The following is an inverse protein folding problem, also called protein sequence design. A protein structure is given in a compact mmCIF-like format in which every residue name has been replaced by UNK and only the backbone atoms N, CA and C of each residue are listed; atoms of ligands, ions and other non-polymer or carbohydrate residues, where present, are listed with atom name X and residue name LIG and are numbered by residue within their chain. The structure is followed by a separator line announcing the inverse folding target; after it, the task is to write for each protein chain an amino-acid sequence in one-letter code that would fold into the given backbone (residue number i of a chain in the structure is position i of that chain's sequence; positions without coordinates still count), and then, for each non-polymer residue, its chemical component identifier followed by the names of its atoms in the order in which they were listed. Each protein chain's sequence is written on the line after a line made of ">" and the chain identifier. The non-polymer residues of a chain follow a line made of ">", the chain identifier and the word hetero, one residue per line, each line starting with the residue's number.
data_IF_978389073086
#
_entry.id   IF_978389073086
#
_cell.length_a   1.000
_cell.length_b   1.000
_cell.length_c   1.000
_cell.angle_alpha   90.00
_cell.angle_beta   90.00
_cell.angle_gamma   90.00
#
_symmetry.space_group_name_H-M   'P 1'
#
loop_
_entity.id
_entity.type
_entity.pdbx_description
1 polymer ?
#
# COMPACT_ATOMS: atom_id res chain seq x y z
N UNK A 1 2.88 -16.02 -15.66
CA UNK A 1 3.06 -15.32 -14.11
C UNK A 1 2.20 -14.32 -13.97
N UNK A 2 1.68 -14.37 -12.61
CA UNK A 2 0.74 -13.43 -12.05
C UNK A 2 1.56 -11.95 -11.58
N UNK A 3 0.77 -10.70 -12.22
CA UNK A 3 1.61 -9.56 -11.77
C UNK A 3 1.15 -9.43 -10.21
N UNK A 4 2.01 -8.76 -9.59
CA UNK A 4 1.83 -8.02 -8.21
C UNK A 4 0.54 -6.82 -8.26
N UNK A 5 -0.31 -7.38 -7.67
CA UNK A 5 -1.67 -6.35 -7.41
C UNK A 5 -1.37 -5.61 -6.71
N UNK A 6 -1.35 -4.31 -7.01
CA UNK A 6 -1.37 -3.34 -6.03
C UNK A 6 -2.36 -2.25 -6.22
N UNK A 7 -2.44 -1.71 -4.73
CA UNK A 7 -3.99 -0.51 -4.69
C UNK A 7 -3.11 0.09 -4.04
N UNK A 8 -3.83 1.34 -4.27
CA UNK A 8 -3.43 2.99 -3.85
C UNK A 8 -4.50 3.51 -3.20
N UNK A 9 -4.19 4.21 -1.60
CA UNK A 9 -5.43 4.60 -1.11
C UNK A 9 -4.45 6.09 -1.00
N UNK A 10 -5.59 7.10 -1.24
CA UNK A 10 -4.51 8.58 -1.66
C UNK A 10 -5.87 9.56 -1.75
N UNK A 11 -5.97 10.82 -1.02
CA UNK A 11 -6.63 11.15 -0.99
C UNK A 11 -6.63 12.55 -2.20
N UNK A 12 -5.08 12.75 -2.88
CA UNK A 12 -4.61 13.30 -3.50
C UNK A 12 -4.68 12.89 -5.21
N UNK A 13 -5.55 13.56 -5.85
CA UNK A 13 -5.65 12.98 -7.29
C UNK A 13 -4.25 12.82 -7.76
N UNK A 14 -3.85 13.91 -7.89
CA UNK A 14 -2.30 14.32 -8.06
C UNK A 14 -1.29 13.19 -7.35
N UNK A 15 -1.29 12.82 -6.27
CA UNK A 15 -0.24 11.99 -6.12
C UNK A 15 -0.46 10.99 -6.49
N UNK A 16 -2.30 10.11 -6.35
CA UNK A 16 -2.63 8.58 -7.02
C UNK A 16 -2.06 8.73 -8.45
N UNK A 17 -2.25 10.16 -9.41
CA UNK A 17 -1.71 9.87 -10.79
C UNK A 17 0.13 9.16 -11.01
N UNK A 18 0.77 10.08 -9.92
CA UNK A 18 1.87 9.98 -10.19
C UNK A 18 2.48 8.56 -9.45
N UNK A 19 1.66 8.17 -8.31
CA UNK A 19 1.85 6.23 -8.17
C UNK A 19 1.39 6.05 -9.24
N UNK A 20 0.66 5.70 -9.79
CA UNK A 20 0.18 4.71 -10.63
C UNK A 20 1.33 4.94 -11.95
N UNK A 21 1.12 6.11 -12.22
CA UNK A 21 2.74 5.76 -13.20
C UNK A 21 3.87 5.24 -12.97
N UNK A 22 4.35 5.73 -11.88
CA UNK A 22 5.80 4.81 -11.61
C UNK A 22 5.19 3.23 -11.17
N UNK A 23 4.13 2.70 -10.30
CA UNK A 23 3.78 1.60 -10.78
C UNK A 23 4.07 0.88 -12.79
N UNK A 24 3.70 1.41 -13.06
CA UNK A 24 3.16 0.77 -14.60
C UNK A 24 4.18 0.83 -15.23
N UNK A 25 5.09 1.83 -15.04
CA UNK A 25 6.47 1.44 -15.59
C UNK A 25 8.09 0.61 -14.88
N UNK A 26 7.42 -0.23 -13.69
CA UNK A 26 7.97 -1.09 -13.10
C UNK A 26 7.68 -2.58 -13.69
N UNK A 27 7.88 -3.35 -13.84
CA UNK A 27 7.28 -4.97 -14.40
C UNK A 27 6.69 -6.00 -13.60
N UNK A 28 6.08 -6.27 -13.71
CA UNK A 28 5.17 -7.54 -13.59
C UNK A 28 4.36 -7.18 -12.42
N UNK A 29 3.86 -5.72 -12.66
CA UNK A 29 3.36 -5.22 -11.34
C UNK A 29 1.97 -4.37 -12.02
N UNK A 30 0.95 -5.15 -11.34
CA UNK A 30 -0.47 -4.02 -12.09
C UNK A 30 -1.46 -3.25 -10.93
N UNK A 31 -1.80 -2.28 -10.83
CA UNK A 31 -2.58 -1.59 -10.37
C UNK A 31 -4.11 -2.31 -10.31
N UNK A 32 -4.63 -2.30 -9.54
CA UNK A 32 -6.05 -3.06 -9.43
C UNK A 32 -7.27 -1.96 -8.64
N UNK A 33 -7.01 -0.80 -7.81
CA UNK A 33 -7.58 -0.05 -7.73
C UNK A 33 -7.13 1.06 -7.37
N UNK A 34 -8.19 2.18 -6.95
CA UNK A 34 -7.51 3.12 -6.48
C UNK A 34 -8.93 3.74 -5.48
N UNK A 35 -8.43 4.01 -4.36
CA UNK A 35 -9.78 4.98 -3.41
C UNK A 35 -8.89 6.27 -2.94
N UNK A 36 -9.69 7.02 -2.35
CA UNK A 36 -9.33 8.39 -1.88
C UNK A 36 -10.07 8.94 -0.56
N UNK A 37 -10.93 7.78 -0.07
CA UNK A 37 -11.60 7.89 1.24
C UNK A 37 -11.47 6.38 2.43
N UNK A 38 -11.15 6.65 3.07
CA UNK A 38 -11.69 5.41 4.55
C UNK A 38 -13.16 4.46 3.67
N UNK A 39 -13.88 4.64 3.66
CA UNK A 39 -14.92 3.88 3.64
C UNK A 39 -14.47 3.00 2.01
N UNK A 40 -14.29 4.05 0.95
CA UNK A 40 -13.48 3.85 -0.45
C UNK A 40 -12.70 2.68 -0.75
N UNK A 41 -11.92 3.05 0.03
CA UNK A 41 -10.74 1.88 0.30
C UNK A 41 -11.10 0.57 1.05
N UNK A 42 -12.08 0.33 1.74
CA UNK A 42 -11.90 -0.76 2.82
C UNK A 42 -12.71 -1.42 2.12
N UNK A 43 -13.46 -0.60 1.20
CA UNK A 43 -14.80 -1.62 0.27
C UNK A 43 -14.10 -2.37 -0.94
N UNK A 44 -13.06 -1.33 -2.02
CA UNK A 44 -12.48 -1.66 -2.55
C UNK A 44 -11.49 -2.57 -2.47
N UNK A 45 -10.72 -2.80 -1.47
CA UNK A 45 -10.04 -3.02 -0.93
C UNK A 45 -10.20 -5.20 -0.60
N UNK A 46 -11.59 -5.11 -0.29
CA UNK A 46 -12.15 -6.31 -0.10
C UNK A 46 -12.46 -6.81 -0.88
N UNK A 47 -12.66 -6.38 -2.02
CA UNK A 47 -13.52 -6.09 -3.25
C UNK A 47 -12.39 -7.10 -4.61
N UNK A 48 -11.19 -6.21 -4.35
CA UNK A 48 -9.73 -6.34 -5.45
C UNK A 48 -8.68 -7.29 -4.40
N UNK A 49 -9.19 -7.73 -3.64
CA UNK A 49 -7.68 -8.68 -2.92
C UNK A 49 -6.35 -7.79 -3.34
N UNK A 50 -5.93 -6.97 -3.30
CA UNK A 50 -4.13 -7.03 -3.11
C UNK A 50 -3.32 -7.21 -2.58
N UNK A 51 -2.44 -7.50 -3.61
CA UNK A 51 -1.35 -8.24 -2.74
C UNK A 51 -0.33 -7.03 -1.39
N UNK A 52 -0.37 -6.04 -2.36
CA UNK A 52 0.03 -4.46 -2.09
C UNK A 52 -0.62 -3.48 -2.00
N UNK A 53 -0.99 -2.66 -0.96
CA UNK A 53 -1.83 -1.51 -0.38
C UNK A 53 -0.74 -0.13 0.04
N UNK A 54 -0.81 0.80 -1.19
CA UNK A 54 0.05 2.04 -0.67
C UNK A 54 -1.25 2.89 0.02
N UNK A 55 -0.88 3.36 0.93
CA UNK A 55 -1.72 4.07 2.10
C UNK A 55 -1.23 5.14 2.92
N UNK A 56 -1.77 6.63 2.32
CA UNK A 56 -2.08 7.64 3.33
C UNK A 56 -2.44 7.55 4.57
N UNK A 57 -2.10 8.44 5.73
CA UNK A 57 -2.67 8.07 6.82
C UNK A 57 -3.98 8.94 6.95
N UNK A 58 -3.55 10.70 6.45
CA UNK A 58 -5.32 11.52 6.14
C UNK A 58 -5.72 11.35 4.89
N UNK A 59 -7.11 11.00 5.09
CA UNK A 59 -7.83 10.83 4.23
C UNK A 59 -9.21 11.12 4.93
N UNK A 60 -10.21 11.57 3.96
CA UNK A 60 -11.42 11.63 4.20
C UNK A 60 -12.73 10.48 4.83
N UNK A 61 -13.49 10.61 5.51
CA UNK A 61 -14.10 9.79 6.53
C UNK A 61 -13.47 8.81 7.52
N UNK A 62 -12.46 9.41 7.76
CA UNK A 62 -11.73 8.79 9.03
C UNK A 62 -10.10 9.06 8.78
N UNK A 63 -9.18 7.69 9.36
CA UNK A 63 -8.08 7.50 8.80
C UNK A 63 -7.30 6.40 8.63
N UNK A 64 -6.24 7.09 7.85
CA UNK A 64 -5.39 5.59 7.16
C UNK A 64 -5.16 4.65 7.95
N UNK A 65 -4.51 4.79 9.60
CA UNK A 65 -4.50 3.90 10.11
C UNK A 65 -5.86 2.85 10.76
N UNK A 66 -6.97 3.53 10.36
CA UNK A 66 -7.82 2.39 10.40
C UNK A 66 -8.58 1.15 9.05
N UNK A 67 -7.58 1.88 8.28
CA UNK A 67 -7.31 1.25 7.00
C UNK A 67 -6.42 0.18 7.02
N UNK A 68 -5.81 0.55 7.73
CA UNK A 68 -4.36 -0.71 7.86
C UNK A 68 -4.85 -1.63 8.88
N UNK A 69 -5.19 -1.32 10.03
CA UNK A 69 -5.89 -2.48 11.11
C UNK A 69 -6.60 -2.88 10.34
N UNK A 70 -7.81 -3.11 9.97
CA UNK A 70 -8.80 -3.59 8.60
C UNK A 70 -8.59 -4.69 8.07
N UNK A 71 -7.37 -4.25 7.08
CA UNK A 71 -6.87 -4.69 5.71
C UNK A 71 -5.95 -5.59 6.48
N UNK A 72 -5.36 -5.65 7.73
CA UNK A 72 -4.61 -6.66 8.03
C UNK A 72 -5.37 -7.65 9.18
N UNK A 73 -6.42 -7.55 8.88
CA UNK A 73 -6.99 -8.65 9.40
C UNK A 73 -7.72 -9.38 8.66
N UNK A 74 -7.43 -9.38 6.82
CA UNK A 74 -7.66 -10.06 5.94
C UNK A 74 -6.74 -11.36 6.30
N UNK A 75 -7.17 -12.47 5.08
CA UNK A 75 -6.59 -13.73 5.07
C UNK A 75 -6.16 -14.18 3.78
N UNK A 76 -5.58 -14.09 2.87
CA UNK A 76 -3.90 -13.50 3.18
C UNK A 76 -3.89 -12.23 3.52
N UNK A 77 -3.03 -11.25 4.38
CA UNK A 77 -3.41 -9.81 4.86
C UNK A 77 -2.44 -9.28 3.83
N UNK A 78 -2.44 -8.07 2.71
CA UNK A 78 -1.97 -7.95 2.08
C UNK A 78 -0.47 -7.03 2.95
N UNK A 79 0.67 -6.76 1.77
CA UNK A 79 1.47 -6.46 2.79
C UNK A 79 1.23 -4.34 2.42
N UNK A 80 1.22 -3.77 3.66
CA UNK A 80 0.98 -1.80 3.66
C UNK A 80 1.91 -1.85 3.94
N UNK A 81 2.42 -0.37 2.76
CA UNK A 81 2.98 0.49 2.85
C UNK A 81 2.53 1.89 2.88
N UNK A 82 2.77 2.42 3.92
CA UNK A 82 2.17 3.83 4.83
C UNK A 82 2.83 4.62 3.72
N UNK A 83 2.43 5.43 3.05
CA UNK A 83 2.84 6.64 2.13
C UNK A 83 1.96 8.01 2.80
N UNK A 84 3.28 9.00 3.20
CA UNK A 84 2.50 10.01 3.86
C UNK A 84 3.19 10.98 3.91
N UNK A 85 2.73 11.89 4.56
CA UNK A 85 3.44 13.02 4.95
C UNK A 85 3.45 13.86 6.07
N UNK A 86 2.65 12.75 6.82
CA UNK A 86 2.59 12.89 8.31
C UNK A 86 3.72 12.05 9.21
N UNK A 87 5.12 11.99 8.64
CA UNK A 87 5.62 11.04 8.84
C UNK A 87 6.13 11.36 10.68
N UNK A 88 5.33 11.38 10.88
CA UNK A 88 5.89 12.01 12.73
C UNK A 88 6.08 10.36 13.49
N UNK A 89 6.93 11.04 14.76
CA UNK A 89 7.43 9.42 14.96
C UNK A 89 6.34 8.84 15.60
N UNK A 90 5.19 9.93 16.33
CA UNK A 90 4.36 9.06 17.02
C UNK A 90 3.14 7.86 15.67
N UNK A 91 3.20 8.47 14.96
CA UNK A 91 2.17 8.20 13.65
C UNK A 91 2.98 6.99 13.05
N UNK A 92 4.40 7.11 13.21
CA UNK A 92 5.09 5.65 12.19
C UNK A 92 5.21 4.67 13.55
N UNK A 93 5.16 5.08 14.77
CA UNK A 93 5.18 3.76 15.90
C UNK A 93 3.91 2.92 15.66
N UNK A 94 2.54 4.17 15.85
CA UNK A 94 1.52 3.28 15.68
C UNK A 94 1.42 2.86 14.66
N UNK A 95 1.36 3.45 13.01
CA UNK A 95 1.97 2.38 12.28
C UNK A 95 2.11 1.07 11.82
N UNK A 96 3.64 1.22 12.54
CA UNK A 96 4.41 -0.28 13.06
C UNK A 96 3.62 -1.36 14.19
N UNK A 97 2.59 -0.77 15.06
CA UNK A 97 2.16 -1.44 15.94
C UNK A 97 1.20 -1.98 15.10
N UNK A 98 0.29 -1.55 14.36
CA UNK A 98 -0.71 -1.95 13.39
C UNK A 98 -0.48 -2.72 12.55
N UNK A 99 1.13 -3.15 11.78
CA UNK A 99 1.48 -4.16 11.10
C UNK A 99 1.32 -3.40 10.11
N UNK A 100 2.03 -2.32 9.91
CA UNK A 100 2.25 -1.69 8.86
C UNK A 100 3.52 -2.31 8.02
N UNK A 101 3.98 -2.80 7.14
CA UNK A 101 5.25 -3.51 6.53
C UNK A 101 6.68 -2.76 6.09
N UNK A 102 5.89 -1.37 5.61
CA UNK A 102 6.68 -0.20 5.46
C UNK A 102 6.00 1.04 5.55
N UNK A 103 6.50 2.28 6.10
CA UNK A 103 6.71 3.42 6.27
C UNK A 103 7.02 4.21 5.56
N UNK A 104 6.91 4.94 4.47
CA UNK A 104 7.71 6.43 3.56
C UNK A 104 7.18 7.79 4.22
N UNK A 105 8.32 8.82 4.32
CA UNK A 105 7.81 9.97 3.88
C UNK A 105 7.50 10.39 2.76
N UNK A 106 6.04 11.13 2.31
CA UNK A 106 5.82 11.19 1.21
C UNK A 106 6.97 12.51 0.29
N UNK A 107 7.30 12.95 1.31
CA UNK A 107 7.92 14.37 0.58
C UNK A 107 9.47 14.30 0.51
N UNK A 108 10.15 13.15 1.06
CA UNK A 108 11.28 12.64 0.84
C UNK A 108 11.89 11.35 0.71
N UNK A 109 10.44 10.59 0.61
CA UNK A 109 11.20 8.87 -0.09
C UNK A 109 10.55 8.54 -1.10
N UNK A 110 9.86 9.36 -1.78
CA UNK A 110 9.18 9.03 -2.89
C UNK A 110 9.57 7.87 -3.66
N UNK A 111 11.32 7.95 -3.81
CA UNK A 111 11.64 7.55 -4.31
C UNK A 111 12.50 5.86 -4.36
N UNK A 112 12.31 5.69 -2.82
CA UNK A 112 12.29 4.51 -2.47
C UNK A 112 10.84 3.55 -2.66
N UNK A 113 9.77 4.17 -3.00
CA UNK A 113 8.60 3.07 -3.12
C UNK A 113 8.80 2.26 -4.20
N UNK A 114 9.63 2.36 -5.73
CA UNK A 114 9.93 1.32 -6.66
C UNK A 114 10.84 0.21 -5.44
N UNK A 115 11.92 0.66 -5.25
CA UNK A 115 12.39 -0.55 -4.06
C UNK A 115 11.46 -1.16 -3.14
N UNK A 116 10.94 -0.77 -2.30
CA UNK A 116 9.77 -1.25 -1.44
C UNK A 116 9.16 -2.69 -2.49
N UNK A 117 8.37 -2.22 -3.27
CA UNK A 117 7.44 -3.04 -4.37
C UNK A 117 8.05 -4.09 -5.46
N UNK A 118 9.56 -3.93 -5.65
CA UNK A 118 10.42 -4.76 -6.16
C UNK A 118 10.53 -5.44 -5.25
N UNK A 119 10.84 -5.35 -4.08
CA UNK A 119 11.26 -6.37 -2.86
C UNK A 119 9.90 -7.06 -2.31
N UNK A 120 8.71 -6.42 -2.45
CA UNK A 120 7.94 -7.34 -2.87
C UNK A 120 7.74 -8.41 -3.05
N UNK A 121 7.63 -8.09 -4.57
CA UNK A 121 7.47 -8.93 -5.70
C UNK A 121 7.93 -10.00 -5.56
N UNK A 122 9.34 -10.04 -5.35
CA UNK A 122 10.78 -10.88 -5.07
C UNK A 122 10.07 -11.95 -4.01
N UNK A 123 9.82 -10.95 -2.94
CA UNK A 123 9.59 -11.79 -1.49
C UNK A 123 8.37 -12.96 -1.76
N UNK A 124 7.51 -12.73 -3.08
CA UNK A 124 6.27 -13.24 -3.11
C UNK A 124 6.94 -14.63 -3.89
N UNK A 125 7.33 -14.12 -5.01
CA UNK A 125 7.91 -15.25 -5.61
C UNK A 125 8.34 -16.16 -4.65
N UNK A 126 9.80 -15.61 -4.38
CA UNK A 126 10.09 -16.91 -3.08
C UNK A 126 9.37 -17.58 -2.41
N UNK A 127 8.82 -16.62 -2.09
CA UNK A 127 8.01 -17.95 -1.03
C UNK A 127 6.73 -18.83 -1.66
N UNK A 128 5.77 -18.40 -2.96
CA UNK A 128 6.04 -19.73 -3.63
C UNK A 128 6.68 -20.21 -4.34
N UNK A 129 7.92 -20.40 -4.45
CA UNK A 129 8.92 -21.00 -4.73
C UNK A 129 8.90 -22.33 -3.52
N UNK A 130 9.33 -21.82 -2.24
CA UNK A 130 9.20 -22.39 -1.07
C UNK A 130 7.83 -23.22 -0.93
N UNK A 131 6.64 -22.65 -1.29
CA UNK A 131 5.64 -23.57 -1.49
C UNK A 131 5.54 -24.48 -2.16
N UNK A 132 5.89 -24.79 -3.37
CA UNK A 132 6.02 -25.11 -4.43
C UNK A 132 7.01 -26.73 -3.95
#
# INVERSE_FOLDING_TARGET
>A
MDKLKVFISDDSATIRERLVTMVLDLPDIAVVGQAQDVPGSLAAIRHTRPDVVILDIRMPGGNGIEVLREVKKMNPAPTVIMFTNYAHTQYRKKCEEAGADFFLDKSTEFDKLPQALEWVRQCSGTEEDKGG
#
